data_IF_271949368921
#
_entry.id   IF_271949368921
#
_cell.length_a   1.000
_cell.length_b   1.000
_cell.length_c   1.000
_cell.angle_alpha   90.00
_cell.angle_beta   90.00
_cell.angle_gamma   90.00
#
_symmetry.space_group_name_H-M   'P 1'
#
loop_
_entity.id
_entity.type
_entity.pdbx_description
1 polymer ?
#
# COMPACT_ATOMS: atom_id res chain seq x y z
N UNK A 1 16.67 -1.27 13.92
CA UNK A 1 16.80 -2.08 14.51
C UNK A 1 16.34 -3.69 13.92
N UNK A 2 16.50 -4.97 14.52
CA UNK A 2 15.93 -5.99 13.76
C UNK A 2 14.52 -6.20 14.10
N UNK A 3 14.13 -5.51 15.40
CA UNK A 3 13.18 -5.14 16.26
C UNK A 3 12.32 -4.22 15.39
N UNK A 4 12.62 -3.33 14.62
CA UNK A 4 12.03 -2.15 13.59
C UNK A 4 11.78 -2.40 12.48
N UNK A 5 12.42 -3.45 11.69
CA UNK A 5 12.44 -4.30 10.63
C UNK A 5 11.33 -5.21 10.50
N UNK A 6 11.46 -6.39 11.65
CA UNK A 6 10.50 -7.02 11.79
C UNK A 6 9.14 -6.70 11.90
N UNK A 7 8.71 -5.38 12.91
CA UNK A 7 7.30 -4.80 12.49
C UNK A 7 6.51 -4.03 11.68
N UNK A 8 7.97 -3.41 10.56
CA UNK A 8 7.54 -3.17 9.44
C UNK A 8 7.26 -4.35 8.28
N UNK A 9 8.06 -5.31 8.26
CA UNK A 9 7.90 -6.48 7.37
C UNK A 9 6.26 -7.12 8.19
N UNK A 10 6.08 -7.01 9.40
CA UNK A 10 4.94 -7.94 10.11
C UNK A 10 3.49 -7.24 9.28
N UNK A 11 3.90 -6.00 9.20
CA UNK A 11 2.52 -4.86 8.73
C UNK A 11 2.52 -4.93 6.97
N UNK A 12 4.06 -5.16 6.69
CA UNK A 12 3.74 -5.09 5.33
C UNK A 12 2.85 -6.54 4.61
N UNK A 13 3.65 -7.84 5.93
CA UNK A 13 2.61 -8.89 5.14
C UNK A 13 0.91 -8.81 5.40
N UNK A 14 0.65 -7.97 6.57
CA UNK A 14 -0.95 -8.09 6.42
C UNK A 14 -1.58 -6.80 5.40
N UNK A 15 -0.55 -5.85 4.93
CA UNK A 15 -1.19 -5.40 3.54
C UNK A 15 -0.81 -6.40 2.31
N UNK A 16 0.20 -6.97 1.87
CA UNK A 16 0.09 -8.25 1.03
C UNK A 16 -0.95 -9.03 0.90
N UNK A 17 -1.21 -9.92 2.36
CA UNK A 17 -2.75 -10.38 2.70
C UNK A 17 -4.19 -10.09 2.28
N UNK A 18 -4.29 -8.51 2.83
CA UNK A 18 -4.93 -7.67 1.97
C UNK A 18 -5.43 -7.41 0.61
N UNK A 19 -4.31 -6.97 -0.06
CA UNK A 19 -4.33 -7.08 -1.33
C UNK A 19 -4.34 -8.69 -2.40
N UNK A 20 -3.88 -9.82 -2.00
CA UNK A 20 -4.59 -11.13 -2.08
C UNK A 20 -5.60 -11.71 -1.94
N UNK A 21 -6.48 -11.07 -1.16
CA UNK A 21 -8.10 -11.56 -0.70
C UNK A 21 -8.40 -10.67 -1.93
N UNK A 22 -8.50 -9.08 -2.27
CA UNK A 22 -9.07 -8.24 -3.37
C UNK A 22 -8.53 -9.13 -4.63
N UNK A 23 -7.35 -9.45 -5.05
CA UNK A 23 -7.45 -10.51 -6.03
C UNK A 23 -8.30 -11.88 -6.51
N UNK A 24 -9.20 -11.87 -5.32
CA UNK A 24 -10.19 -13.10 -5.62
C UNK A 24 -10.76 -12.73 -6.43
N UNK A 25 -11.24 -11.26 -6.62
CA UNK A 25 -12.13 -10.64 -7.00
C UNK A 25 -12.08 -9.60 -8.42
N UNK A 26 -10.45 -8.72 -8.69
CA UNK A 26 -10.55 -8.29 -9.76
C UNK A 26 -8.93 -8.76 -9.80
N UNK A 27 -8.63 -9.04 -11.01
CA UNK A 27 -6.78 -9.70 -11.19
C UNK A 27 -6.60 -8.60 -12.10
N UNK A 28 -7.10 -7.19 -12.30
CA UNK A 28 -6.22 -5.90 -13.20
C UNK A 28 -5.74 -5.27 -12.22
N UNK A 29 -5.04 -5.03 -11.24
CA UNK A 29 -4.06 -4.01 -11.27
C UNK A 29 -3.40 -3.30 -11.78
N UNK A 30 -3.28 -2.14 -12.71
CA UNK A 30 -2.56 -1.81 -13.57
C UNK A 30 -1.63 -0.81 -12.74
N UNK A 31 -1.94 -0.03 -12.10
CA UNK A 31 -1.55 1.10 -11.45
C UNK A 31 -1.43 1.25 -9.86
N UNK A 32 -0.75 0.58 -9.08
CA UNK A 32 -0.75 1.01 -7.54
C UNK A 32 0.09 2.50 -7.08
N UNK A 33 -0.65 3.28 -5.97
CA UNK A 33 -0.36 4.30 -5.66
C UNK A 33 -0.16 3.94 -4.26
N UNK A 34 1.29 4.64 -3.53
CA UNK A 34 1.75 4.68 -2.36
C UNK A 34 0.70 6.25 -1.66
N UNK A 35 0.17 6.65 -0.73
CA UNK A 35 -0.43 7.70 0.20
C UNK A 35 -0.31 7.48 1.00
N UNK A 36 -0.58 8.37 2.23
CA UNK A 36 -0.48 8.75 3.45
C UNK A 36 1.27 8.36 4.32
N UNK A 37 0.87 8.53 5.27
CA UNK A 37 2.32 9.39 6.25
C UNK A 37 3.42 8.05 5.98
N UNK A 38 2.95 6.80 5.74
CA UNK A 38 4.08 5.55 5.47
C UNK A 38 4.70 5.91 3.93
N UNK A 39 4.70 6.21 3.43
CA UNK A 39 4.94 7.22 1.68
C UNK A 39 6.20 7.77 2.03
N UNK A 40 6.79 8.71 3.09
CA UNK A 40 7.98 9.06 3.64
C UNK A 40 9.02 7.86 3.39
N UNK A 41 8.86 6.88 3.55
CA UNK A 41 9.73 5.81 3.71
C UNK A 41 10.16 5.15 2.37
N UNK A 42 11.32 5.33 2.16
CA UNK A 42 11.50 5.15 0.26
C UNK A 42 11.47 3.38 0.72
N UNK A 43 12.64 3.14 2.36
CA UNK A 43 13.30 1.93 2.50
C UNK A 43 11.07 0.76 2.53
N UNK A 44 10.45 1.24 2.79
CA UNK A 44 9.46 0.98 3.10
C UNK A 44 8.42 0.48 2.09
N UNK A 45 8.13 1.35 0.97
CA UNK A 45 7.73 1.36 -0.39
C UNK A 45 8.45 0.46 -1.05
N UNK A 46 9.77 0.42 -1.27
CA UNK A 46 10.78 -0.55 -1.63
C UNK A 46 10.54 -2.00 -1.53
N UNK A 47 10.02 -2.54 -0.02
CA UNK A 47 9.97 -3.48 0.58
C UNK A 47 8.16 -4.09 0.19
N UNK A 48 7.40 -3.10 0.20
CA UNK A 48 6.16 -3.15 -0.34
C UNK A 48 6.24 -3.58 -1.85
N UNK A 49 6.65 -3.01 -2.60
CA UNK A 49 7.24 -3.06 -4.13
C UNK A 49 7.73 -4.62 -4.66
N UNK A 50 8.56 -5.09 -3.54
CA UNK A 50 9.15 -6.25 -3.24
C UNK A 50 8.34 -7.31 -2.98
N UNK A 51 7.24 -7.18 -1.61
CA UNK A 51 6.72 -8.07 -1.45
C UNK A 51 5.52 -8.46 -2.39
N UNK A 52 4.81 -7.34 -2.83
CA UNK A 52 3.55 -7.13 -3.96
C UNK A 52 4.13 -7.47 -5.70
N UNK A 53 5.20 -7.92 -5.51
CA UNK A 53 5.88 -8.06 -6.82
C UNK A 53 5.76 -7.23 -7.93
N UNK A 54 5.13 -5.95 -7.55
CA UNK A 54 4.35 -5.15 -8.60
C UNK A 54 5.05 -3.31 -8.83
N UNK A 55 5.21 -2.79 -9.13
CA UNK A 55 5.62 -1.51 -9.28
C UNK A 55 4.67 -0.58 -8.13
N UNK A 56 5.37 0.67 -7.83
CA UNK A 56 4.56 1.19 -6.56
C UNK A 56 4.92 2.42 -7.11
N UNK A 57 3.67 3.57 -7.32
CA UNK A 57 3.97 5.10 -7.85
C UNK A 57 3.88 5.96 -6.57
N UNK A 58 4.62 6.61 -5.94
CA UNK A 58 4.69 7.79 -5.06
C UNK A 58 3.82 8.76 -5.94
N UNK A 59 3.15 9.39 -5.42
CA UNK A 59 2.13 11.02 -5.83
C UNK A 59 2.60 12.06 -5.61
N UNK A 60 2.76 13.12 -6.19
CA UNK A 60 3.21 14.26 -5.36
C UNK A 60 2.29 14.43 -4.26
N UNK A 61 2.07 14.71 -3.25
CA UNK A 61 1.51 15.20 -1.82
C UNK A 61 0.98 13.71 -1.17
N UNK A 62 1.25 13.33 -1.83
CA UNK A 62 0.97 11.73 -1.33
C UNK A 62 0.46 11.33 0.00
N UNK A 63 1.28 12.46 1.25
CA UNK A 63 0.93 12.59 2.19
C UNK A 63 -0.25 12.69 2.55
N UNK A 64 -0.93 13.78 1.79
CA UNK A 64 -2.27 14.43 2.35
C UNK A 64 -3.65 13.39 1.75
N UNK A 65 -3.31 12.30 1.03
CA UNK A 65 -4.13 11.23 0.36
C UNK A 65 -5.75 11.61 0.42
N UNK A 66 -6.22 11.09 1.95
CA UNK A 66 -7.14 11.62 2.40
C UNK A 66 -7.88 12.83 2.13
N UNK A 67 -6.77 13.47 2.92
CA UNK A 67 -7.75 15.21 3.03
C UNK A 67 -7.45 16.39 1.91
N UNK A 68 -6.79 15.49 0.57
CA UNK A 68 -6.65 16.47 -0.44
C UNK A 68 -7.75 15.52 -1.28
N UNK A 69 -8.45 14.43 -1.20
CA UNK A 69 -9.72 13.77 -1.53
C UNK A 69 -10.60 14.53 -0.74
N UNK A 70 -10.85 14.50 0.11
CA UNK A 70 -11.95 15.58 1.09
C UNK A 70 -11.84 16.91 0.45
N UNK A 71 -10.65 17.28 0.15
CA UNK A 71 -11.05 18.93 -0.16
C UNK A 71 -11.21 19.47 -1.81
N UNK A 72 -11.24 18.40 -2.56
CA UNK A 72 -11.46 18.04 -3.87
C UNK A 72 -13.12 17.96 -3.84
N UNK A 73 -13.43 17.07 -3.07
CA UNK A 73 -14.81 16.51 -3.06
C UNK A 73 -15.76 17.93 -2.48
N UNK A 74 -15.15 18.55 -1.88
CA UNK A 74 -15.94 19.93 -0.96
C UNK A 74 -15.99 21.18 -2.53
N UNK A 75 -14.86 20.95 -3.02
CA UNK A 75 -14.66 22.05 -4.13
C UNK A 75 -15.76 21.89 -5.73
N UNK A 76 -16.23 20.49 -5.25
CA UNK A 76 -17.04 20.23 -5.96
C UNK A 76 -18.67 20.12 -5.80
N UNK A 77 -18.73 20.51 -4.58
CA UNK A 77 -20.07 21.05 -3.68
C UNK A 77 -20.35 22.51 -4.22
N UNK A 78 -19.19 23.66 -4.02
CA UNK A 78 -18.90 24.83 -3.56
C UNK A 78 -19.16 25.35 -5.06
N UNK A 79 -18.99 24.84 -6.34
CA UNK A 79 -18.73 25.71 -7.84
C UNK A 79 -19.82 24.89 -8.22
N UNK A 80 -20.50 25.64 -8.94
CA UNK A 80 -21.34 25.98 -10.24
C UNK A 80 -20.08 25.03 -11.70
N UNK A 81 -19.60 24.59 -11.23
CA UNK A 81 -18.37 24.22 -12.45
C UNK A 81 -18.86 22.95 -12.98
N UNK A 82 -19.44 23.73 -14.82
CA UNK A 82 -19.39 22.76 -15.76
C UNK A 82 -19.26 21.73 -16.17
N UNK A 83 -17.24 22.02 -15.80
CA UNK A 83 -16.27 21.11 -15.63
C UNK A 83 -15.54 20.46 -14.92
N UNK A 84 -15.79 19.21 -14.31
CA UNK A 84 -15.31 18.60 -13.36
C UNK A 84 -13.88 18.11 -13.41
N UNK A 85 -13.43 17.96 -14.76
CA UNK A 85 -12.10 17.66 -15.07
C UNK A 85 -11.46 18.52 -14.77
N UNK A 86 -11.15 20.12 -14.28
CA UNK A 86 -10.32 20.98 -13.83
C UNK A 86 -10.10 20.66 -12.44
N UNK A 87 -10.96 20.29 -11.81
CA UNK A 87 -10.77 19.88 -10.10
C UNK A 87 -9.79 18.78 -9.65
N UNK A 88 -10.00 17.49 -10.88
CA UNK A 88 -9.61 16.29 -11.26
C UNK A 88 -8.15 16.75 -11.71
N UNK A 89 -6.95 17.36 -11.25
CA UNK A 89 -6.07 16.94 -11.82
C UNK A 89 -5.08 15.87 -12.00
N UNK A 90 -4.33 15.85 -13.14
CA UNK A 90 -3.98 14.25 -13.50
C UNK A 90 -2.95 14.10 -12.45
N UNK A 91 -2.55 12.81 -11.73
CA UNK A 91 -2.12 12.64 -10.74
C UNK A 91 -0.44 12.44 -10.99
N UNK A 92 0.05 13.38 -10.34
CA UNK A 92 1.71 13.50 -10.66
C UNK A 92 2.44 12.69 -9.79
N UNK A 93 3.61 11.68 -10.83
CA UNK A 93 4.18 10.43 -10.29
C UNK A 93 5.51 11.20 -9.70
N UNK A 94 5.58 11.67 -8.59
CA UNK A 94 7.04 11.91 -8.47
C UNK A 94 7.95 11.10 -8.09
N UNK A 95 7.70 9.66 -8.12
CA UNK A 95 8.87 8.44 -7.98
C UNK A 95 8.12 7.46 -8.19
N UNK A 96 8.92 6.51 -8.36
CA UNK A 96 8.49 4.84 -8.74
C UNK A 96 9.31 3.96 -8.42
N UNK A 97 8.78 2.85 -7.41
CA UNK A 97 9.92 1.68 -6.65
C UNK A 97 9.36 0.44 -7.64
N UNK A 98 10.20 0.09 -7.77
CA UNK A 98 10.59 -1.52 -8.08
C UNK A 98 10.60 -2.61 -7.79
N UNK A 99 10.32 -3.66 -7.72
CA UNK A 99 10.68 -4.69 -7.05
C UNK A 99 12.15 -5.10 -7.24
N UNK A 100 12.41 -5.68 -5.86
CA UNK A 100 14.04 -6.31 -5.86
C UNK A 100 13.87 -7.92 -5.85
N UNK A 101 14.49 -8.30 -7.01
CA UNK A 101 14.21 -9.92 -7.43
C UNK A 101 14.89 -10.53 -6.24
N UNK A 102 15.99 -10.20 -5.86
CA UNK A 102 16.59 -11.13 -5.12
C UNK A 102 16.04 -10.91 -3.35
N UNK A 103 15.44 -9.89 -3.26
CA UNK A 103 14.48 -10.45 -1.72
C UNK A 103 13.03 -10.93 -2.32
N UNK A 104 12.55 -10.68 -2.83
CA UNK A 104 11.10 -11.27 -3.83
C UNK A 104 11.25 -12.92 -2.91
N UNK A 105 12.55 -13.83 -3.11
CA UNK A 105 12.08 -15.22 -3.12
C UNK A 105 12.06 -15.46 -1.39
N UNK A 106 12.85 -14.69 -0.70
CA UNK A 106 13.17 -15.04 1.08
C UNK A 106 12.23 -13.92 1.53
N UNK A 107 11.05 -13.05 1.05
CA UNK A 107 9.97 -12.21 1.59
C UNK A 107 8.61 -13.45 1.58
N UNK A 108 8.72 -13.67 0.38
CA UNK A 108 8.07 -14.83 0.02
C UNK A 108 7.59 -16.38 1.33
N UNK A 109 9.04 -16.65 1.32
CA UNK A 109 9.03 -18.22 2.16
C UNK A 109 8.31 -17.92 3.50
N UNK A 110 9.09 -16.36 4.02
CA UNK A 110 8.76 -15.30 5.21
C UNK A 110 7.46 -15.07 5.55
N UNK A 111 6.28 -14.91 4.76
CA UNK A 111 5.10 -14.78 4.49
C UNK A 111 4.37 -15.36 4.87
N UNK A 112 4.95 -16.66 3.79
CA UNK A 112 4.27 -18.20 4.24
C UNK A 112 4.36 -18.55 6.07
N UNK A 113 5.37 -18.63 6.06
CA UNK A 113 5.68 -18.62 7.78
C UNK A 113 4.67 -17.65 8.62
N UNK A 114 4.57 -16.42 8.33
CA UNK A 114 4.01 -15.56 8.92
C UNK A 114 2.36 -16.16 8.66
N UNK A 115 1.81 -16.57 7.59
CA UNK A 115 0.67 -17.16 7.81
C UNK A 115 0.63 -18.50 8.92
N UNK A 116 1.71 -18.94 8.77
CA UNK A 116 1.53 -20.65 9.82
C UNK A 116 1.08 -20.16 10.47
N UNK A 117 1.84 -19.11 11.51
CA UNK A 117 2.20 -18.48 12.73
C UNK A 117 0.63 -18.01 13.17
N UNK A 118 -0.09 -17.22 12.77
CA UNK A 118 -1.23 -16.67 12.60
C UNK A 118 -2.30 -18.16 12.45
N UNK A 119 -2.44 -19.11 11.90
CA UNK A 119 -3.16 -20.09 11.71
C UNK A 119 -2.94 -21.12 12.80
N UNK A 120 -1.91 -21.01 13.50
CA UNK A 120 -1.13 -21.57 14.62
C UNK A 120 -1.78 -20.70 15.98
N UNK A 121 -1.72 -19.73 15.91
CA UNK A 121 -1.99 -18.94 17.31
C UNK A 121 -3.33 -18.48 17.41
N UNK A 122 -4.27 -18.36 16.04
CA UNK A 122 -5.45 -17.44 16.18
C UNK A 122 -6.34 -17.88 17.23
N UNK A 123 -6.40 -18.95 17.94
CA UNK A 123 -7.18 -19.95 18.80
C UNK A 123 -6.72 -18.76 20.30
N UNK A 124 -5.51 -18.61 20.42
CA UNK A 124 -5.29 -18.17 21.48
C UNK A 124 -5.73 -16.48 21.74
N UNK A 125 -6.01 -15.78 20.76
CA UNK A 125 -6.31 -14.72 20.95
C UNK A 125 -8.22 -14.50 20.99
N UNK A 126 -9.14 -16.02 21.28
CA UNK A 126 -10.48 -16.05 21.94
C UNK A 126 -10.49 -16.10 23.32
N UNK A 127 -9.18 -16.67 23.93
CA UNK A 127 -8.95 -16.41 25.47
C UNK A 127 -8.94 -15.55 26.24
N UNK A 128 -8.61 -14.36 26.17
CA UNK A 128 -8.65 -12.87 26.33
C UNK A 128 -9.47 -12.32 25.75
#
# INVERSE_FOLDING_TARGET
TALQYAVIEGVSFGILDGVNSIKFVNNNFSDIFVVGGGSRSSFWITLLATMLNKKLSLCDQSEFGAALGVARLAMFVDNDISDKSSIINKIKIKNTFNPNEKMFAILEKRYQLWKDIYISNKNLYYIL
#
